data_IF_280709361211
#
_entry.id   IF_280709361211
#
_cell.length_a   1.000
_cell.length_b   1.000
_cell.length_c   1.000
_cell.angle_alpha   90.00
_cell.angle_beta   90.00
_cell.angle_gamma   90.00
#
_symmetry.space_group_name_H-M   'P 1'
#
loop_
_entity.id
_entity.type
_entity.pdbx_description
1 polymer ?
#
# COMPACT_ATOMS: atom_id res chain seq x y z
N UNK A 1 2.98 33.54 5.82
CA UNK A 1 2.01 32.87 6.27
C UNK A 1 1.58 31.90 5.43
N UNK A 2 2.20 30.44 5.37
CA UNK A 2 1.78 29.20 4.02
C UNK A 2 2.84 28.37 4.74
N UNK A 3 2.17 27.11 4.74
CA UNK A 3 0.58 26.40 5.18
C UNK A 3 1.16 25.80 6.25
N UNK A 4 -0.21 25.39 7.59
CA UNK A 4 0.11 24.01 8.68
C UNK A 4 0.33 23.15 7.68
N UNK A 5 1.24 22.11 7.68
CA UNK A 5 1.26 20.84 6.78
C UNK A 5 1.65 19.72 8.20
N UNK A 6 1.45 18.07 7.71
CA UNK A 6 2.07 17.74 8.57
C UNK A 6 3.06 16.93 7.34
N UNK A 7 4.36 16.52 8.20
CA UNK A 7 5.58 15.72 7.65
C UNK A 7 5.77 14.58 8.17
N UNK A 8 5.70 13.55 7.57
CA UNK A 8 5.99 12.34 8.23
C UNK A 8 7.48 11.88 8.60
N UNK A 9 7.70 11.84 10.07
CA UNK A 9 9.21 11.77 10.54
C UNK A 9 10.05 10.27 9.87
N UNK A 10 9.28 9.54 9.71
CA UNK A 10 10.15 8.47 8.89
C UNK A 10 9.98 8.55 7.63
N UNK A 11 8.95 8.47 6.74
CA UNK A 11 9.25 8.46 5.40
C UNK A 11 9.07 10.10 4.34
N UNK A 12 8.93 11.18 5.30
CA UNK A 12 9.13 12.15 4.70
C UNK A 12 8.19 12.86 4.29
N UNK A 13 6.89 12.09 3.74
CA UNK A 13 5.18 12.18 3.98
C UNK A 13 5.15 13.32 3.95
N UNK A 14 4.76 14.52 3.38
CA UNK A 14 4.35 15.54 3.33
C UNK A 14 3.06 15.72 2.65
N UNK A 15 1.77 16.55 3.58
CA UNK A 15 0.37 16.54 3.16
C UNK A 15 -0.32 17.88 4.04
N UNK A 16 -0.96 18.69 3.47
CA UNK A 16 -1.92 19.59 3.84
C UNK A 16 -2.90 18.84 4.81
N UNK A 17 -2.95 19.82 6.09
CA UNK A 17 -3.78 19.42 7.29
C UNK A 17 -5.21 18.83 6.99
N UNK A 18 -5.79 19.43 5.92
CA UNK A 18 -7.10 19.62 4.81
C UNK A 18 -7.07 17.88 4.17
N UNK A 19 -6.01 17.66 3.59
CA UNK A 19 -5.61 16.72 3.28
C UNK A 19 -5.12 14.96 3.68
N UNK A 20 -5.03 15.23 5.12
CA UNK A 20 -4.67 14.46 5.90
C UNK A 20 -5.51 12.85 5.71
N UNK A 21 -7.01 13.39 5.96
CA UNK A 21 -7.83 12.23 5.84
C UNK A 21 -7.73 11.85 4.56
N UNK A 22 -7.16 12.29 3.60
CA UNK A 22 -7.41 11.65 2.00
C UNK A 22 -6.25 10.47 1.62
N UNK A 23 -5.23 10.36 2.94
CA UNK A 23 -4.05 9.61 3.09
C UNK A 23 -4.41 7.84 3.11
N UNK A 24 -4.02 7.04 2.07
CA UNK A 24 -4.98 6.12 2.15
C UNK A 24 -4.23 4.79 1.97
N UNK A 25 -2.98 4.97 2.95
CA UNK A 25 -1.83 3.81 3.27
C UNK A 25 -0.83 4.48 4.34
N UNK A 26 -0.52 3.90 5.48
CA UNK A 26 0.08 4.37 6.65
C UNK A 26 1.73 4.17 5.73
N UNK A 27 3.04 5.09 6.59
CA UNK A 27 4.55 5.20 6.98
C UNK A 27 4.50 3.58 6.92
N UNK A 28 5.07 3.06 5.63
CA UNK A 28 5.98 1.82 5.79
C UNK A 28 6.50 1.58 7.04
N UNK A 29 7.12 2.28 7.74
CA UNK A 29 7.76 2.12 9.14
C UNK A 29 6.75 2.07 10.24
N UNK A 30 5.58 2.06 9.91
CA UNK A 30 4.62 2.14 10.93
C UNK A 30 3.76 0.96 10.78
N UNK A 31 3.28 1.31 9.07
CA UNK A 31 2.60 0.16 9.08
C UNK A 31 3.05 -1.47 9.46
N UNK A 32 4.13 -1.51 9.43
CA UNK A 32 4.39 -2.88 9.88
C UNK A 32 4.53 -4.04 11.33
N UNK A 33 3.68 -2.12 12.60
CA UNK A 33 3.31 -2.31 13.87
C UNK A 33 1.98 -2.59 13.99
N UNK A 34 1.01 -2.15 12.76
CA UNK A 34 -0.07 -2.18 12.78
C UNK A 34 -1.09 -3.45 12.36
N UNK A 35 -0.24 -4.19 11.20
CA UNK A 35 -0.79 -5.36 10.54
C UNK A 35 -1.05 -6.50 11.28
N UNK A 36 -1.73 -7.11 11.82
CA UNK A 36 -1.86 -8.22 12.46
C UNK A 36 -2.26 -9.37 11.69
N UNK A 37 -2.49 -9.69 10.69
CA UNK A 37 -2.97 -10.55 9.43
C UNK A 37 -2.38 -10.00 8.20
N UNK A 38 -0.88 -10.17 7.91
CA UNK A 38 0.03 -9.65 6.71
C UNK A 38 -1.12 -10.64 5.25
N UNK A 39 -1.71 -9.92 4.97
CA UNK A 39 -1.95 -10.30 3.09
C UNK A 39 -1.33 -9.77 1.80
N UNK A 40 -0.48 -10.71 1.11
CA UNK A 40 -0.38 -10.46 0.13
C UNK A 40 -0.76 -9.85 -1.18
N UNK A 41 -0.41 -8.98 -1.24
CA UNK A 41 -0.73 -8.25 -2.57
C UNK A 41 -0.69 -9.02 -3.52
N UNK A 42 -1.84 -9.06 -4.72
CA UNK A 42 -1.95 -9.18 -6.34
C UNK A 42 -1.48 -8.59 -6.82
N UNK A 43 -0.28 -8.36 -7.48
CA UNK A 43 0.67 -7.92 -8.12
C UNK A 43 0.25 -7.87 -10.00
N UNK A 44 0.06 -6.74 -10.59
CA UNK A 44 -0.04 -6.25 -12.23
C UNK A 44 1.30 -7.10 -12.44
N UNK A 45 1.48 -7.13 -13.78
CA UNK A 45 2.90 -7.12 -14.67
C UNK A 45 3.46 -5.29 -14.60
N UNK A 46 4.36 -5.62 -14.46
CA UNK A 46 5.50 -4.30 -14.33
C UNK A 46 5.05 -3.49 -16.10
N UNK A 47 4.55 -2.13 -15.21
CA UNK A 47 4.27 -1.07 -16.48
C UNK A 47 4.50 0.40 -16.18
N UNK A 48 4.24 1.62 -17.24
CA UNK A 48 4.60 2.44 -16.80
C UNK A 48 2.89 3.18 -16.31
N UNK A 49 2.69 3.90 -14.67
CA UNK A 49 1.93 3.73 -14.40
C UNK A 49 2.80 5.38 -14.01
N UNK A 50 1.25 6.02 -14.62
CA UNK A 50 1.04 7.60 -14.18
C UNK A 50 0.22 8.14 -13.24
N UNK A 51 1.01 9.48 -12.66
CA UNK A 51 0.18 10.14 -12.17
C UNK A 51 -0.79 9.18 -10.24
N UNK A 52 0.68 8.32 -10.04
CA UNK A 52 0.32 7.80 -9.31
C UNK A 52 1.96 8.18 -8.25
N UNK A 53 1.74 7.20 -6.85
CA UNK A 53 2.94 7.97 -5.40
C UNK A 53 3.20 6.68 -5.84
N UNK A 54 4.83 5.94 -5.50
CA UNK A 54 4.71 4.96 -4.93
C UNK A 54 4.67 5.01 -3.10
N UNK A 55 3.79 3.85 -2.66
CA UNK A 55 3.73 3.69 -1.23
C UNK A 55 4.69 3.42 -0.10
N UNK A 56 6.09 3.00 -0.77
CA UNK A 56 6.99 3.00 -0.31
C UNK A 56 7.92 4.07 -0.46
N UNK A 57 8.72 4.70 -0.73
CA UNK A 57 9.34 5.80 -1.52
C UNK A 57 8.71 7.22 -1.40
N UNK A 58 7.31 6.98 -1.81
CA UNK A 58 6.44 8.31 -1.70
C UNK A 58 7.07 9.62 -2.91
N UNK A 59 8.16 8.84 -3.55
CA UNK A 59 7.63 9.83 -5.14
C UNK A 59 7.54 8.99 -6.05
N UNK A 60 7.13 10.03 -7.02
CA UNK A 60 6.14 10.02 -8.25
C UNK A 60 6.49 8.80 -8.93
N UNK A 61 5.45 7.69 -9.45
CA UNK A 61 6.23 6.43 -10.18
C UNK A 61 6.04 7.12 -11.84
N UNK A 62 5.82 8.31 -12.33
CA UNK A 62 5.85 8.49 -13.68
C UNK A 62 7.43 8.01 -14.32
N UNK A 63 8.15 8.18 -13.55
CA UNK A 63 9.78 8.22 -14.39
C UNK A 63 10.79 6.97 -14.01
N UNK A 64 10.06 5.60 -13.20
CA UNK A 64 10.18 4.67 -13.48
C UNK A 64 9.30 3.43 -13.68
N UNK A 65 9.66 2.61 -13.61
CA UNK A 65 8.50 0.88 -14.29
C UNK A 65 8.07 0.77 -12.57
N UNK A 66 6.32 0.64 -12.52
CA UNK A 66 5.98 0.07 -11.48
C UNK A 66 5.05 -1.09 -11.65
N UNK A 67 4.76 -1.28 -10.53
CA UNK A 67 3.70 -2.84 -10.50
C UNK A 67 2.29 -1.44 -9.65
N UNK A 68 1.08 -2.51 -9.63
CA UNK A 68 -0.15 -1.92 -9.26
C UNK A 68 -0.74 -3.32 -8.43
N UNK A 69 -1.42 -2.98 -7.28
CA UNK A 69 -1.90 -4.23 -6.31
C UNK A 69 -3.36 -3.90 -7.09
N UNK A 70 -3.93 -5.65 -8.23
CA UNK A 70 -5.01 -5.75 -8.70
C UNK A 70 -6.13 -5.85 -7.90
N UNK A 71 -6.11 -5.83 -6.64
CA UNK A 71 -7.21 -5.46 -5.51
C UNK A 71 -7.49 -4.38 -4.65
N UNK A 72 -6.05 -3.39 -4.79
CA UNK A 72 -6.24 -2.33 -4.10
C UNK A 72 -5.53 -1.46 -4.77
N UNK A 73 -5.60 -0.10 -4.28
CA UNK A 73 -4.67 1.11 -5.13
C UNK A 73 -3.42 1.64 -4.26
N UNK A 74 -2.85 0.10 -4.07
CA UNK A 74 -1.54 0.42 -3.98
C UNK A 74 -0.34 0.43 -5.06
N UNK A 75 0.56 1.17 -5.42
CA UNK A 75 1.25 1.55 -6.15
C UNK A 75 2.89 1.63 -5.44
N UNK A 76 3.45 0.41 -6.51
CA UNK A 76 5.15 0.56 -5.81
C UNK A 76 5.95 0.79 -6.88
N UNK A 77 7.11 1.09 -7.18
CA UNK A 77 8.24 1.24 -8.18
C UNK A 77 8.86 -0.29 -8.26
N UNK A 78 9.25 -0.87 -9.49
CA UNK A 78 9.88 -2.24 -9.55
C UNK A 78 10.80 -2.36 -8.25
N UNK A 79 12.13 -1.22 -8.07
CA UNK A 79 12.85 -1.53 -7.59
C UNK A 79 12.26 -1.00 -6.12
N UNK A 80 11.51 -0.74 -5.65
CA UNK A 80 10.71 -0.88 -4.30
C UNK A 80 10.05 -1.84 -3.96
N UNK A 81 9.95 -3.03 -5.03
CA UNK A 81 8.86 -3.91 -4.99
C UNK A 81 9.02 -4.61 -3.46
N UNK A 82 10.12 -5.05 -3.58
CA UNK A 82 10.67 -5.83 -2.04
C UNK A 82 10.29 -5.38 -0.90
N UNK A 83 9.97 -4.09 -0.66
CA UNK A 83 9.87 -3.41 0.18
C UNK A 83 8.56 -2.94 0.77
N UNK A 84 7.39 -3.34 -0.11
CA UNK A 84 6.04 -3.24 -0.48
C UNK A 84 5.56 -3.72 1.26
N UNK A 85 4.60 -3.20 1.85
CA UNK A 85 3.73 -3.67 3.27
C UNK A 85 2.73 -4.93 2.75
N UNK A 86 3.19 -5.83 3.41
CA UNK A 86 1.60 -6.67 3.58
C UNK A 86 0.37 -6.46 3.98
N UNK A 87 -0.09 -5.71 3.58
CA UNK A 87 -1.35 -5.10 3.91
C UNK A 87 -2.49 -4.90 3.41
N UNK A 88 -2.78 -5.80 2.18
CA UNK A 88 -3.55 -5.73 1.09
C UNK A 88 -5.47 -6.04 1.81
N UNK A 89 -6.07 -6.28 1.23
CA UNK A 89 -7.15 -6.41 1.27
C UNK A 89 -7.58 -8.00 1.47
N UNK A 90 -7.62 -8.36 3.07
CA UNK A 90 -8.37 -9.89 3.07
C UNK A 90 -9.23 -10.24 1.80
N UNK A 91 -8.97 -11.50 1.25
CA UNK A 91 -9.67 -11.93 0.17
C UNK A 91 -10.86 -13.07 1.25
N UNK A 92 -12.02 -13.23 0.38
CA UNK A 92 -13.15 -14.30 0.98
C UNK A 92 -12.28 -15.81 1.34
N UNK A 93 -12.04 -15.82 2.41
CA UNK A 93 -11.53 -17.22 3.08
C UNK A 93 -12.49 -18.30 2.42
N UNK A 94 -12.10 -19.24 1.90
CA UNK A 94 -12.66 -20.44 1.62
C UNK A 94 -12.24 -21.57 2.88
N UNK A 95 -13.21 -21.84 3.52
CA UNK A 95 -13.10 -23.62 4.36
C UNK A 95 -13.52 -24.52 3.33
N UNK A 96 -12.41 -25.52 2.97
CA UNK A 96 -12.71 -26.39 2.20
C UNK A 96 -13.42 -27.68 2.77
N UNK A 97 -13.43 -28.01 4.59
CA UNK A 97 -13.40 -28.74 5.20
C UNK A 97 -14.73 -28.88 6.39
N UNK A 98 -15.59 -27.71 5.82
CA UNK A 98 -16.81 -27.93 7.16
C UNK A 98 -17.83 -28.66 7.63
N UNK A 99 -17.59 -29.86 6.44
CA UNK A 99 -18.54 -31.01 6.38
C UNK A 99 -18.27 -32.50 6.38
N UNK A 100 -17.00 -32.72 7.00
CA UNK A 100 -17.04 -34.50 7.13
C UNK A 100 -17.10 -34.65 7.81
N UNK A 101 -17.54 -34.39 9.44
CA UNK A 101 -17.44 -34.58 10.63
C UNK A 101 -18.90 -34.92 11.58
N UNK A 102 -20.12 -34.79 10.68
CA UNK A 102 -21.73 -34.74 11.35
C UNK A 102 -22.32 -36.02 10.21
N UNK A 103 -21.56 -37.46 10.49
CA UNK A 103 -22.63 -38.52 10.13
C UNK A 103 -22.19 -39.92 10.22
#
# INVERSE_FOLDING_TARGET
MLTQGYACEVCNFICHDKCKKTVVSFCSGVALQLIKNPVAHTWSEPSHIKRRFCCVCRKKTDDSVAVECEVCEYYVHVDCHDLAVSDCKEAATYVSNLDKTVQ
#
